data_IF_303523345967
#
_entry.id   IF_303523345967
#
_cell.length_a   1.000
_cell.length_b   1.000
_cell.length_c   1.000
_cell.angle_alpha   90.00
_cell.angle_beta   90.00
_cell.angle_gamma   90.00
#
_symmetry.space_group_name_H-M   'P 1'
#
loop_
_entity.id
_entity.type
_entity.pdbx_description
1 polymer ?
#
# COMPACT_ATOMS: atom_id res chain seq x y z
N UNK A 1 -16.83 44.05 -29.19
CA UNK A 1 -17.97 43.95 -29.68
C UNK A 1 -18.53 45.14 -30.18
N UNK A 2 -19.62 46.13 -30.23
CA UNK A 2 -20.69 47.30 -30.52
C UNK A 2 -22.16 46.70 -29.92
N UNK A 3 -22.50 46.71 -29.19
CA UNK A 3 -24.00 47.28 -28.89
C UNK A 3 -24.69 48.00 -28.21
N UNK A 4 -25.58 48.44 -28.89
CA UNK A 4 -26.24 49.45 -28.65
C UNK A 4 -25.26 50.76 -28.60
N UNK A 5 -24.25 50.89 -29.37
CA UNK A 5 -22.86 51.68 -29.28
C UNK A 5 -22.48 51.51 -27.94
N UNK A 6 -22.40 50.48 -27.23
CA UNK A 6 -21.50 50.31 -25.98
C UNK A 6 -20.58 49.36 -26.07
N UNK A 7 -19.65 49.63 -25.99
CA UNK A 7 -18.23 48.52 -26.00
C UNK A 7 -18.34 47.78 -25.19
N UNK A 8 -18.86 46.41 -25.62
CA UNK A 8 -18.84 45.18 -24.62
C UNK A 8 -18.33 44.21 -24.98
N UNK A 9 -17.35 44.29 -23.66
CA UNK A 9 -16.12 42.99 -23.02
C UNK A 9 -16.47 41.64 -23.24
N UNK A 10 -16.16 40.77 -24.13
CA UNK A 10 -16.60 39.23 -23.97
C UNK A 10 -15.43 38.88 -22.66
N UNK A 11 -16.54 38.43 -21.91
CA UNK A 11 -15.72 38.20 -20.51
C UNK A 11 -15.56 36.38 -20.55
N UNK A 12 -16.27 35.80 -21.12
CA UNK A 12 -16.67 34.16 -21.28
C UNK A 12 -16.84 33.56 -22.51
N UNK A 13 -16.40 32.54 -23.28
CA UNK A 13 -16.50 32.07 -24.32
C UNK A 13 -15.39 32.39 -25.97
N UNK A 14 -13.91 32.94 -25.65
CA UNK A 14 -13.71 33.42 -26.16
C UNK A 14 -12.73 32.35 -27.25
N UNK A 15 -12.75 30.98 -26.61
CA UNK A 15 -12.46 30.28 -27.06
C UNK A 15 -13.61 29.93 -28.97
N UNK A 16 -14.93 29.79 -28.20
CA UNK A 16 -16.02 29.58 -29.11
C UNK A 16 -15.45 30.85 -30.27
N UNK A 17 -15.50 32.07 -29.97
CA UNK A 17 -15.34 33.10 -31.40
C UNK A 17 -14.05 32.64 -31.77
N UNK A 18 -12.78 32.57 -31.03
CA UNK A 18 -11.86 31.74 -31.71
C UNK A 18 -12.09 30.36 -32.86
N UNK A 19 -12.94 29.24 -32.27
CA UNK A 19 -13.44 28.34 -33.62
C UNK A 19 -13.97 28.78 -34.30
N UNK A 20 -14.95 29.77 -34.26
CA UNK A 20 -15.81 30.25 -35.26
C UNK A 20 -15.16 30.79 -36.39
N UNK A 21 -14.14 31.87 -35.58
CA UNK A 21 -13.25 32.46 -36.66
C UNK A 21 -12.46 31.49 -37.68
N UNK A 22 -11.72 30.00 -37.20
CA UNK A 22 -11.16 29.00 -37.96
C UNK A 22 -12.32 28.68 -38.78
N UNK A 23 -13.26 28.28 -38.26
CA UNK A 23 -14.50 27.60 -38.78
C UNK A 23 -15.14 28.36 -40.24
N UNK A 24 -15.03 29.65 -40.01
CA UNK A 24 -15.45 30.87 -41.02
C UNK A 24 -14.30 30.62 -41.97
N UNK A 25 -13.02 30.63 -41.59
CA UNK A 25 -11.79 30.70 -42.36
C UNK A 25 -11.82 29.61 -43.65
N UNK A 26 -12.11 28.71 -42.71
CA UNK A 26 -12.36 27.18 -43.62
C UNK A 26 -13.61 26.52 -44.46
N UNK A 27 -14.63 27.04 -44.09
CA UNK A 27 -15.97 26.54 -44.80
C UNK A 27 -16.70 28.13 -45.75
N UNK A 28 -16.13 29.69 -45.39
CA UNK A 28 -16.70 30.41 -46.37
C UNK A 28 -18.15 30.78 -46.26
N UNK A 29 -17.91 30.45 -44.69
CA UNK A 29 -19.82 30.67 -44.75
C UNK A 29 -20.09 32.33 -43.91
N UNK A 30 -21.50 32.36 -44.38
CA UNK A 30 -21.95 33.69 -44.52
C UNK A 30 -22.44 34.68 -43.48
N UNK A 31 -22.76 35.67 -43.88
CA UNK A 31 -22.83 36.69 -42.22
C UNK A 31 -23.95 36.16 -41.13
N UNK A 32 -24.98 35.45 -42.12
CA UNK A 32 -26.49 35.00 -41.48
C UNK A 32 -26.31 34.13 -40.48
N UNK A 33 -24.98 33.38 -40.44
CA UNK A 33 -24.57 31.82 -39.83
C UNK A 33 -24.05 32.35 -38.17
N UNK A 34 -23.36 33.39 -38.72
CA UNK A 34 -22.82 33.79 -37.87
C UNK A 34 -23.13 34.50 -36.02
N UNK A 35 -24.06 33.89 -35.87
CA UNK A 35 -25.10 34.60 -34.59
C UNK A 35 -24.69 33.79 -33.56
N UNK A 36 -24.77 34.11 -32.27
CA UNK A 36 -24.78 32.81 -31.42
C UNK A 36 -25.69 34.04 -29.80
N UNK A 37 -26.47 33.24 -29.34
CA UNK A 37 -27.04 33.79 -27.57
C UNK A 37 -25.85 34.00 -27.02
N UNK A 38 -25.69 35.27 -26.48
CA UNK A 38 -24.50 35.72 -25.35
C UNK A 38 -25.96 36.45 -24.26
N UNK A 39 -25.29 35.63 -22.88
CA UNK A 39 -25.97 36.10 -21.68
C UNK A 39 -25.37 37.85 -21.60
N UNK A 40 -25.90 38.88 -21.45
CA UNK A 40 -25.43 40.53 -21.09
C UNK A 40 -25.32 40.25 -18.89
N UNK A 41 -24.11 41.07 -18.87
CA UNK A 41 -23.91 40.88 -17.49
C UNK A 41 -23.94 42.59 -17.46
N UNK A 42 -24.33 43.35 -15.98
CA UNK A 42 -23.77 44.29 -15.90
C UNK A 42 -22.58 43.86 -15.13
N UNK A 43 -21.02 45.15 -15.49
CA UNK A 43 -20.09 44.77 -14.75
C UNK A 43 -20.26 44.95 -12.87
N UNK A 44 -21.11 46.46 -12.79
CA UNK A 44 -21.05 46.83 -11.24
C UNK A 44 -21.58 46.18 -10.44
N UNK A 45 -22.03 45.05 -10.63
CA UNK A 45 -23.17 44.35 -9.93
C UNK A 45 -22.82 43.05 -10.03
N UNK A 46 -21.57 42.30 -10.53
CA UNK A 46 -21.47 41.13 -10.87
C UNK A 46 -20.40 40.99 -9.21
N UNK A 47 -20.93 39.96 -8.66
CA UNK A 47 -19.75 39.28 -7.70
C UNK A 47 -18.97 39.42 -8.25
N UNK A 48 -17.48 39.75 -7.40
CA UNK A 48 -16.18 39.11 -7.98
C UNK A 48 -15.86 37.90 -7.91
N UNK A 49 -16.20 36.83 -7.50
CA UNK A 49 -15.82 35.28 -7.24
C UNK A 49 -16.35 34.89 -9.02
N UNK A 50 -17.23 35.37 -9.11
CA UNK A 50 -18.15 35.34 -9.79
C UNK A 50 -17.43 35.87 -11.69
N UNK A 51 -16.87 37.19 -11.40
CA UNK A 51 -16.21 38.25 -12.39
C UNK A 51 -14.92 37.33 -12.21
N UNK A 52 -14.12 36.59 -11.59
CA UNK A 52 -13.05 36.09 -11.74
C UNK A 52 -13.12 34.57 -12.26
N UNK A 53 -14.57 34.03 -12.38
CA UNK A 53 -14.48 32.58 -12.36
C UNK A 53 -14.89 32.65 -14.09
N UNK A 54 -15.79 33.74 -14.54
CA UNK A 54 -15.64 33.72 -16.35
C UNK A 54 -14.36 34.55 -16.68
N UNK A 55 -13.86 35.13 -16.41
CA UNK A 55 -12.47 35.73 -16.63
C UNK A 55 -11.56 34.63 -16.79
N UNK A 56 -11.37 33.89 -15.69
CA UNK A 56 -10.70 31.98 -16.20
C UNK A 56 -11.05 31.62 -17.07
N UNK A 57 -12.35 31.73 -18.09
CA UNK A 57 -12.44 31.50 -19.54
C UNK A 57 -11.96 29.65 -19.33
N UNK A 58 -12.23 28.75 -18.47
CA UNK A 58 -11.93 27.49 -19.02
C UNK A 58 -12.42 26.98 -20.17
N UNK A 59 -11.41 26.74 -21.04
CA UNK A 59 -12.06 25.76 -22.06
C UNK A 59 -12.21 24.55 -21.48
N UNK A 60 -13.65 24.57 -21.35
CA UNK A 60 -14.23 23.43 -20.70
C UNK A 60 -13.39 22.18 -19.71
N UNK A 61 -13.21 23.23 -18.39
CA UNK A 61 -12.32 23.05 -17.68
C UNK A 61 -12.11 21.32 -18.19
N UNK A 62 -10.80 21.33 -18.53
CA UNK A 62 -10.09 19.71 -18.84
C UNK A 62 -10.72 19.48 -17.31
N UNK A 63 -10.64 18.51 -16.92
CA UNK A 63 -10.94 17.72 -15.33
C UNK A 63 -9.95 17.59 -15.45
N UNK A 64 -9.38 18.86 -13.46
CA UNK A 64 -8.40 18.12 -13.25
C UNK A 64 -7.67 16.64 -13.75
N UNK A 65 -6.46 16.75 -14.31
CA UNK A 65 -5.97 15.84 -15.34
C UNK A 65 -5.88 14.40 -14.25
N UNK A 66 -5.76 14.49 -13.06
CA UNK A 66 -5.96 13.23 -12.11
C UNK A 66 -6.91 13.22 -11.35
N UNK A 67 -7.18 12.22 -10.76
CA UNK A 67 -8.06 12.27 -9.09
C UNK A 67 -6.79 12.58 -8.35
N UNK A 68 -5.56 12.70 -8.24
CA UNK A 68 -5.28 13.40 -7.00
C UNK A 68 -4.65 14.79 -7.22
N UNK A 69 -4.97 15.26 -8.82
CA UNK A 69 -5.09 17.17 -8.53
C UNK A 69 -6.56 17.65 -8.32
N UNK A 70 -7.82 16.43 -8.48
CA UNK A 70 -8.95 17.23 -7.80
C UNK A 70 -8.86 16.56 -6.23
N UNK A 71 -7.83 15.64 -5.41
CA UNK A 71 -7.87 15.70 -4.45
C UNK A 71 -6.95 17.26 -3.34
N UNK A 72 -5.82 17.42 -4.24
CA UNK A 72 -5.06 19.10 -4.16
C UNK A 72 -5.86 19.63 -4.35
N UNK A 73 -6.81 20.40 -4.91
CA UNK A 73 -7.67 21.23 -5.20
C UNK A 73 -8.62 21.72 -3.76
N UNK A 74 -9.25 20.20 -3.42
CA UNK A 74 -10.23 20.25 -2.62
C UNK A 74 -9.24 20.62 -0.57
N UNK A 75 -7.79 20.12 -1.05
CA UNK A 75 -7.29 20.32 0.12
C UNK A 75 -6.94 22.32 0.24
N UNK A 76 -6.84 22.79 -0.91
CA UNK A 76 -6.39 23.87 -1.10
C UNK A 76 -8.01 24.86 -0.86
N UNK A 77 -8.87 24.16 -0.71
CA UNK A 77 -9.82 25.00 -0.93
C UNK A 77 -10.40 24.61 0.91
N UNK A 78 -10.25 23.78 1.35
CA UNK A 78 -10.06 23.52 2.86
C UNK A 78 -8.99 24.30 3.62
N UNK A 79 -8.06 24.41 3.11
CA UNK A 79 -6.96 25.30 3.82
C UNK A 79 -7.55 26.94 4.06
N UNK A 80 -8.03 27.54 2.48
CA UNK A 80 -8.47 28.95 2.75
C UNK A 80 -9.94 29.24 3.83
N UNK A 81 -10.57 27.79 3.57
CA UNK A 81 -11.75 27.38 4.93
C UNK A 81 -11.91 26.41 5.30
N UNK A 82 -11.19 26.10 6.41
CA UNK A 82 -11.17 24.54 7.24
C UNK A 82 -12.50 24.03 7.59
N UNK A 83 -13.77 25.01 7.52
CA UNK A 83 -15.12 24.80 7.94
C UNK A 83 -15.71 24.42 6.42
N UNK A 84 -15.25 24.26 5.53
CA UNK A 84 -15.85 24.47 4.13
C UNK A 84 -16.34 22.72 3.76
N UNK A 85 -15.91 22.02 4.33
CA UNK A 85 -16.84 20.34 4.27
C UNK A 85 -17.25 19.74 5.29
N UNK A 86 -18.37 20.44 5.76
CA UNK A 86 -19.55 19.48 7.00
C UNK A 86 -20.67 19.75 6.79
N UNK A 87 -21.36 18.75 8.01
CA UNK A 87 -22.19 18.46 7.94
C UNK A 87 -22.88 16.50 7.21
N UNK A 88 -24.00 16.52 6.54
CA UNK A 88 -24.25 15.04 6.25
C UNK A 88 -23.62 15.05 4.74
N UNK A 89 -24.00 13.49 4.49
CA UNK A 89 -22.72 13.42 3.03
C UNK A 89 -23.43 14.04 1.81
N UNK A 90 -24.62 14.69 1.45
CA UNK A 90 -24.98 15.08 0.71
C UNK A 90 -24.76 16.70 0.38
N UNK A 91 -24.42 17.17 1.54
CA UNK A 91 -24.23 18.61 2.23
C UNK A 91 -22.87 18.54 1.63
N UNK A 92 -22.27 17.67 2.09
CA UNK A 92 -20.22 17.73 1.95
C UNK A 92 -20.51 17.62 -0.05
N UNK A 93 -21.25 16.59 -0.47
CA UNK A 93 -20.94 16.36 -2.24
C UNK A 93 -21.69 18.36 -2.87
N UNK A 94 -22.28 18.00 -2.16
CA UNK A 94 -22.62 19.85 -2.91
C UNK A 94 -21.38 20.61 -2.47
N UNK A 95 -20.81 20.99 -1.63
CA UNK A 95 -19.86 21.64 -0.63
C UNK A 95 -18.59 21.44 -2.24
N UNK A 96 -18.10 20.28 -2.00
CA UNK A 96 -17.42 19.79 -2.94
C UNK A 96 -17.35 19.94 -4.52
N UNK A 97 -18.69 19.68 -4.99
CA UNK A 97 -18.79 19.99 -6.21
C UNK A 97 -18.72 21.91 -6.63
N UNK A 98 -19.00 22.65 -5.17
CA UNK A 98 -19.08 24.18 -5.73
C UNK A 98 -17.68 24.40 -5.69
N UNK A 99 -16.60 23.46 -4.74
CA UNK A 99 -15.37 24.20 -4.90
C UNK A 99 -14.22 23.53 -5.95
N UNK A 100 -14.76 22.33 -6.32
CA UNK A 100 -13.83 21.62 -7.67
C UNK A 100 -14.50 22.57 -9.14
N UNK A 101 -15.86 23.25 -8.77
CA UNK A 101 -16.44 23.42 -10.19
C UNK A 101 -16.76 22.83 -11.52
N UNK A 102 -17.13 21.71 -10.68
CA UNK A 102 -17.14 20.46 -11.68
C UNK A 102 -18.41 20.27 -12.31
N UNK A 103 -19.18 20.87 -13.55
CA UNK A 103 -20.12 20.80 -14.03
C UNK A 103 -21.24 19.42 -14.22
N UNK A 104 -22.37 19.38 -13.45
CA UNK A 104 -22.73 17.91 -12.96
C UNK A 104 -23.00 17.29 -14.12
N UNK A 105 -22.56 17.12 -15.40
CA UNK A 105 -23.04 15.93 -16.67
C UNK A 105 -22.28 14.78 -16.80
N UNK A 106 -21.09 14.85 -15.35
CA UNK A 106 -20.11 14.04 -15.53
C UNK A 106 -20.15 13.08 -14.41
N UNK A 107 -20.13 11.70 -14.49
CA UNK A 107 -20.55 10.83 -13.50
C UNK A 107 -19.52 10.69 -12.43
N UNK A 108 -19.07 11.71 -11.75
CA UNK A 108 -17.83 11.71 -11.00
C UNK A 108 -18.16 10.66 -9.54
N UNK A 109 -17.38 10.10 -8.96
CA UNK A 109 -17.34 9.41 -7.79
C UNK A 109 -17.36 10.51 -6.45
N UNK A 110 -18.06 11.62 -6.20
CA UNK A 110 -18.21 12.45 -5.01
C UNK A 110 -18.67 11.27 -3.88
N UNK A 111 -19.06 10.87 -3.63
CA UNK A 111 -19.35 10.26 -2.92
C UNK A 111 -18.62 9.12 -2.45
N UNK A 112 -17.77 8.26 -3.24
CA UNK A 112 -16.29 8.15 -2.11
C UNK A 112 -15.60 8.89 -1.97
N UNK A 113 -15.28 9.74 -2.42
CA UNK A 113 -14.58 11.26 -2.11
C UNK A 113 -14.69 11.63 -0.63
N UNK A 114 -16.13 12.10 -0.62
CA UNK A 114 -16.39 12.25 0.71
C UNK A 114 -16.25 10.92 1.98
N UNK A 115 -16.37 9.95 1.45
CA UNK A 115 -16.13 8.74 2.20
C UNK A 115 -14.13 8.80 2.71
N UNK A 116 -13.69 9.33 1.76
CA UNK A 116 -12.18 9.14 2.15
C UNK A 116 -11.90 10.57 3.22
N UNK A 117 -12.80 11.83 2.30
CA UNK A 117 -12.54 12.78 3.33
C UNK A 117 -12.66 12.88 4.87
N UNK A 118 -13.88 12.29 5.29
CA UNK A 118 -14.57 11.92 6.45
C UNK A 118 -13.70 10.92 7.29
N UNK A 119 -13.06 10.46 6.87
CA UNK A 119 -11.96 9.35 7.17
C UNK A 119 -10.87 9.85 7.55
N UNK A 120 -10.46 10.53 9.03
CA UNK A 120 -9.59 11.48 9.27
C UNK A 120 -7.54 10.77 9.15
N UNK A 121 -7.69 9.18 9.23
CA UNK A 121 -6.41 8.69 8.66
C UNK A 121 -6.20 8.70 7.08
N UNK A 122 -7.14 8.39 7.00
CA UNK A 122 -6.88 8.31 5.34
C UNK A 122 -6.85 9.43 4.66
N UNK A 123 -7.48 10.58 5.00
CA UNK A 123 -7.79 12.37 4.65
C UNK A 123 -5.81 12.49 4.63
N UNK A 124 -5.60 12.14 6.12
CA UNK A 124 -3.76 12.77 6.23
C UNK A 124 -3.20 11.73 5.51
N UNK A 125 -3.48 10.64 5.22
CA UNK A 125 -2.37 10.05 4.45
C UNK A 125 -2.37 10.44 2.90
N UNK A 126 -3.72 10.49 2.26
CA UNK A 126 -3.77 10.94 0.92
C UNK A 126 -3.37 12.26 0.94
N UNK A 127 -3.58 13.23 1.59
CA UNK A 127 -2.90 14.19 1.38
C UNK A 127 -1.54 14.24 1.34
N UNK A 128 -1.19 13.81 2.02
CA UNK A 128 0.73 13.73 1.95
C UNK A 128 1.14 12.71 1.09
N UNK A 129 0.19 12.03 0.62
CA UNK A 129 0.64 11.45 -0.36
C UNK A 129 0.85 11.93 -2.35
N UNK A 130 -0.65 12.74 -1.94
CA UNK A 130 -0.95 13.76 -3.16
C UNK A 130 -0.06 15.04 -3.16
N UNK A 131 0.69 15.15 -2.17
CA UNK A 131 2.21 16.09 -2.76
C UNK A 131 3.34 15.51 -3.05
N UNK A 132 3.24 14.14 -3.71
CA UNK A 132 3.98 14.08 -4.93
C UNK A 132 3.43 13.83 -5.86
N UNK A 133 4.64 13.87 -6.91
CA UNK A 133 4.41 13.49 -8.41
C UNK A 133 3.85 11.94 -8.53
N UNK A 134 4.42 10.78 -8.06
CA UNK A 134 3.67 9.53 -7.94
C UNK A 134 2.70 9.41 -7.13
N UNK A 135 2.61 10.44 -6.26
CA UNK A 135 0.75 9.87 -5.26
C UNK A 135 -0.32 10.47 -5.87
N UNK A 136 0.23 11.39 -6.54
CA UNK A 136 -1.05 12.28 -7.60
C UNK A 136 -1.13 11.33 -9.02
N UNK A 137 -0.06 10.94 -9.41
CA UNK A 137 -0.13 9.85 -10.31
C UNK A 137 -1.10 8.73 -10.13
N UNK A 138 -0.70 8.13 -8.61
CA UNK A 138 -1.43 6.79 -8.55
C UNK A 138 -2.46 7.25 -7.14
N UNK A 139 -3.10 7.99 -7.07
CA UNK A 139 -4.16 8.06 -6.32
C UNK A 139 -5.56 7.53 -7.53
N UNK A 140 -6.19 6.89 -6.69
CA UNK A 140 -7.99 6.65 -7.63
C UNK A 140 -8.68 6.58 -6.55
N UNK A 141 -9.70 7.50 -6.47
CA UNK A 141 -10.63 7.18 -5.51
C UNK A 141 -11.47 6.22 -5.16
N UNK A 142 -12.13 5.63 -6.52
CA UNK A 142 -12.53 4.34 -6.04
C UNK A 142 -11.32 2.84 -5.48
N UNK A 143 -9.88 2.92 -5.31
CA UNK A 143 -9.22 1.95 -4.96
C UNK A 143 -9.16 2.43 -3.59
N UNK A 144 -9.10 3.89 -3.16
CA UNK A 144 -8.88 4.09 -1.60
C UNK A 144 -10.00 4.07 -1.36
N UNK A 145 -11.23 4.20 -1.37
CA UNK A 145 -12.45 4.20 -1.00
C UNK A 145 -13.16 2.32 -0.63
N UNK A 146 -12.08 1.85 -1.89
CA UNK A 146 -12.85 0.10 -1.15
C UNK A 146 -11.35 -0.36 -0.32
N UNK A 147 -10.33 0.33 -0.09
CA UNK A 147 -9.28 0.19 0.97
C UNK A 147 -9.59 0.29 2.33
N UNK A 148 -10.26 1.40 2.51
CA UNK A 148 -10.86 1.94 3.50
C UNK A 148 -11.50 0.84 4.02
N UNK A 149 -12.54 -0.09 3.40
CA UNK A 149 -13.58 -0.76 3.60
C UNK A 149 -12.99 -1.77 4.31
N UNK A 150 -11.63 -2.02 4.50
CA UNK A 150 -10.56 -3.43 4.68
C UNK A 150 -10.49 -3.54 6.04
N UNK A 151 -10.11 -2.15 6.46
CA UNK A 151 -9.89 -1.52 7.70
C UNK A 151 -8.50 -2.49 7.63
N UNK A 152 -7.63 -2.81 7.12
CA UNK A 152 -6.52 -2.95 7.05
C UNK A 152 -5.23 -1.81 6.65
N UNK A 153 -5.84 -0.79 7.36
CA UNK A 153 -4.80 0.70 7.06
C UNK A 153 -3.81 0.56 7.18
N UNK A 154 -3.42 -0.03 8.32
CA UNK A 154 -1.54 0.08 8.55
C UNK A 154 -0.69 -0.85 7.29
N UNK A 155 -1.17 -1.87 7.14
CA UNK A 155 -0.64 -2.78 5.52
C UNK A 155 -0.66 -1.42 4.48
N UNK A 156 -1.52 -0.72 4.19
CA UNK A 156 -1.60 0.23 2.41
C UNK A 156 -0.48 1.13 3.34
N UNK A 157 -0.41 1.60 4.74
CA UNK A 157 0.18 2.79 5.23
C UNK A 157 1.18 2.39 4.98
N UNK A 158 2.12 1.31 5.94
CA UNK A 158 3.71 1.38 5.66
C UNK A 158 4.11 1.34 3.85
N UNK A 159 2.67 1.40 3.28
CA UNK A 159 3.63 0.71 1.79
C UNK A 159 3.76 2.24 1.35
N UNK A 160 2.52 3.45 1.48
CA UNK A 160 2.71 4.47 1.03
C UNK A 160 3.79 5.28 1.82
N UNK A 161 4.50 5.74 3.38
CA UNK A 161 4.96 5.75 4.34
C UNK A 161 6.84 5.14 3.64
N UNK A 162 6.83 4.24 3.29
CA UNK A 162 8.12 3.66 3.01
C UNK A 162 8.19 4.29 1.48
N UNK A 163 7.44 4.61 0.62
CA UNK A 163 7.43 5.10 -0.69
C UNK A 163 7.95 6.66 -0.11
N UNK A 164 7.18 7.42 0.25
CA UNK A 164 7.27 8.87 1.24
C UNK A 164 8.73 8.79 1.83
N UNK A 165 8.72 7.83 2.43
CA UNK A 165 10.48 8.01 3.25
C UNK A 165 11.66 7.89 2.08
N UNK A 166 11.45 7.13 1.37
CA UNK A 166 12.44 6.87 0.30
C UNK A 166 12.58 8.16 -0.84
N UNK A 167 11.22 8.68 -1.07
CA UNK A 167 11.29 9.79 -2.04
C UNK A 167 12.11 11.09 -0.95
N UNK A 168 11.75 10.97 0.59
CA UNK A 168 12.46 12.33 1.13
C UNK A 168 13.82 11.85 1.87
N UNK A 169 14.60 10.61 1.12
CA UNK A 169 16.09 10.74 1.51
C UNK A 169 16.74 10.94 -0.06
N UNK A 170 15.99 11.06 -0.84
CA UNK A 170 16.22 11.43 -2.44
C UNK A 170 16.57 13.08 -2.33
N UNK A 171 18.25 12.61 -3.21
CA UNK A 171 18.50 14.66 -3.02
C UNK A 171 17.51 15.68 -4.03
N UNK A 172 17.41 16.53 -3.64
CA UNK A 172 16.62 17.48 -3.92
C UNK A 172 14.85 17.22 -3.81
N UNK A 173 14.01 18.06 -4.57
CA UNK A 173 12.83 18.20 -4.67
C UNK A 173 12.33 16.68 -5.29
N UNK A 174 12.88 15.35 -5.24
CA UNK A 174 12.28 14.03 -5.26
C UNK A 174 10.87 14.12 -5.12
N UNK A 175 10.14 14.58 -4.48
CA UNK A 175 9.03 14.44 -4.06
C UNK A 175 7.87 14.78 -5.32
N UNK A 176 8.66 16.12 -5.90
CA UNK A 176 7.80 16.84 -7.23
C UNK A 176 8.51 16.18 -8.16
N UNK A 177 9.76 16.11 -8.16
CA UNK A 177 10.69 15.45 -9.74
C UNK A 177 10.35 14.29 -10.18
N UNK A 178 10.31 13.24 -9.40
CA UNK A 178 10.58 12.02 -9.71
C UNK A 178 9.00 11.33 -9.97
N UNK A 179 8.41 10.99 -11.04
CA UNK A 179 7.57 10.59 -12.07
C UNK A 179 6.93 9.15 -11.68
N UNK A 180 5.76 8.69 -12.07
CA UNK A 180 5.27 7.58 -11.58
C UNK A 180 6.05 6.45 -12.42
N UNK A 181 6.36 6.77 -13.47
CA UNK A 181 7.12 5.97 -14.35
C UNK A 181 8.71 5.53 -14.48
N UNK A 182 9.36 6.62 -13.28
CA UNK A 182 10.90 6.61 -12.98
C UNK A 182 10.66 5.91 -11.83
N UNK A 183 9.65 6.12 -11.11
CA UNK A 183 9.17 5.54 -9.45
C UNK A 183 9.10 3.73 -10.22
N UNK A 184 8.40 3.11 -11.30
CA UNK A 184 8.24 2.10 -11.62
C UNK A 184 9.44 0.91 -12.30
N UNK A 185 10.17 1.96 -12.41
CA UNK A 185 11.59 1.26 -13.41
C UNK A 185 12.58 1.19 -11.91
N UNK A 186 12.61 2.23 -11.47
CA UNK A 186 13.56 1.97 -9.76
C UNK A 186 13.07 0.88 -8.95
N UNK A 187 11.74 0.47 -8.82
CA UNK A 187 11.09 -0.38 -8.43
C UNK A 187 12.05 -1.50 -9.12
N UNK A 188 11.62 -2.07 -9.90
CA UNK A 188 11.93 -3.34 -10.57
C UNK A 188 13.32 -3.28 -10.93
N UNK A 189 14.03 -2.32 -10.68
CA UNK A 189 15.65 -2.43 -11.65
C UNK A 189 16.22 -2.57 -10.17
N UNK A 190 15.82 -1.65 -8.87
CA UNK A 190 16.68 -1.16 -7.88
C UNK A 190 16.42 -2.01 -6.44
N UNK A 191 17.14 -3.32 -6.30
CA UNK A 191 16.20 -4.06 -5.57
C UNK A 191 17.30 -3.81 -3.94
N UNK A 192 16.96 -4.43 -2.83
CA UNK A 192 17.62 -4.10 -1.74
C UNK A 192 19.10 -4.83 -1.28
N UNK A 193 19.56 -5.30 -2.29
CA UNK A 193 20.87 -6.17 -3.35
C UNK A 193 21.46 -6.02 -3.36
N UNK A 194 21.22 -4.20 -4.49
CA UNK A 194 21.78 -3.83 -5.88
C UNK A 194 23.24 -3.57 -5.87
N UNK A 195 23.83 -4.45 -7.04
CA UNK A 195 25.06 -3.82 -7.19
C UNK A 195 25.05 -2.64 -7.59
N UNK A 196 26.57 -1.42 -7.71
CA UNK A 196 26.65 -0.86 -8.16
C UNK A 196 26.83 -0.48 -9.95
N UNK A 197 26.35 -1.40 -10.82
CA UNK A 197 26.24 -1.68 -12.28
C UNK A 197 24.80 -1.40 -12.41
N UNK A 198 24.16 -2.41 -11.64
CA UNK A 198 22.39 -2.33 -11.84
C UNK A 198 22.05 -0.50 -11.63
N UNK A 199 22.98 0.29 -10.58
CA UNK A 199 22.70 1.54 -10.28
C UNK A 199 22.85 2.41 -11.90
N UNK A 200 24.04 2.09 -12.04
CA UNK A 200 24.56 2.88 -13.21
C UNK A 200 23.94 2.45 -14.76
N UNK A 201 23.81 1.58 -14.70
CA UNK A 201 23.02 0.77 -16.11
C UNK A 201 21.51 1.03 -16.08
N UNK A 202 20.96 1.37 -15.13
CA UNK A 202 19.32 2.27 -15.22
C UNK A 202 19.67 3.76 -15.16
N UNK A 203 20.34 4.53 -14.83
CA UNK A 203 20.53 5.69 -14.94
C UNK A 203 21.03 6.35 -16.44
N UNK A 204 22.37 5.29 -16.88
CA UNK A 204 23.06 5.80 -17.76
C UNK A 204 23.15 4.21 -18.88
N UNK A 205 22.06 3.69 -19.58
CA UNK A 205 22.33 2.56 -20.41
C UNK A 205 23.26 3.27 -21.21
N UNK A 206 24.90 2.34 -21.64
CA UNK A 206 25.35 2.86 -22.66
C UNK A 206 27.20 2.65 -21.98
N UNK A 207 27.41 3.15 -20.79
CA UNK A 207 28.36 3.78 -20.28
C UNK A 207 29.55 2.55 -19.35
N UNK A 208 29.72 1.32 -20.11
CA UNK A 208 30.44 0.65 -19.71
C UNK A 208 31.96 0.61 -20.77
N UNK A 209 32.80 1.09 -20.34
CA UNK A 209 33.59 1.70 -21.10
C UNK A 209 34.43 0.25 -22.17
N UNK A 210 35.52 0.13 -22.95
CA UNK A 210 36.19 1.34 -23.59
C UNK A 210 36.32 1.73 -24.57
N UNK A 211 36.90 2.77 -25.24
CA UNK A 211 37.80 3.11 -26.75
C UNK A 211 36.06 3.55 -27.45
N UNK A 212 35.80 4.52 -27.93
CA UNK A 212 35.63 5.22 -28.94
C UNK A 212 35.69 6.60 -28.60
N UNK A 213 36.67 7.80 -28.60
CA UNK A 213 36.16 9.19 -29.00
C UNK A 213 35.60 9.20 -30.28
N UNK A 214 34.77 10.63 -30.47
CA UNK A 214 34.23 11.03 -31.56
C UNK A 214 33.18 10.14 -31.96
N UNK A 215 31.86 10.38 -31.46
CA UNK A 215 30.59 10.20 -32.20
C UNK A 215 29.44 11.04 -31.57
N UNK A 216 29.65 12.70 -31.90
CA UNK A 216 28.17 13.02 -31.67
C UNK A 216 26.95 11.79 -32.32
N UNK A 217 26.59 11.27 -31.25
CA UNK A 217 24.96 10.29 -31.39
C UNK A 217 23.85 11.07 -31.30
N UNK A 218 23.47 12.03 -32.10
CA UNK A 218 22.30 12.59 -31.86
C UNK A 218 20.72 11.49 -31.48
N UNK A 219 20.75 11.25 -30.58
CA UNK A 219 19.34 11.09 -29.88
C UNK A 219 19.03 11.90 -28.93
N UNK A 220 17.75 12.22 -29.26
CA UNK A 220 17.27 13.97 -28.41
C UNK A 220 16.38 13.10 -27.09
N UNK A 221 16.79 12.43 -26.28
CA UNK A 221 16.44 12.38 -24.94
C UNK A 221 16.11 13.57 -24.52
N UNK A 222 15.81 14.76 -25.07
CA UNK A 222 15.86 16.18 -24.48
C UNK A 222 14.68 16.37 -23.16
N UNK A 223 15.08 15.43 -22.03
CA UNK A 223 14.52 15.21 -20.66
C UNK A 223 15.35 14.49 -19.66
N UNK A 224 15.90 13.54 -19.50
CA UNK A 224 17.05 13.26 -18.87
C UNK A 224 16.83 13.93 -17.87
N UNK A 225 15.95 14.03 -16.85
CA UNK A 225 15.60 15.34 -16.51
C UNK A 225 17.31 15.87 -14.75
N UNK A 226 17.47 16.70 -14.88
CA UNK A 226 18.49 17.33 -13.85
C UNK A 226 18.47 16.38 -12.50
N UNK A 227 17.83 15.56 -11.40
CA UNK A 227 17.69 14.96 -11.07
C UNK A 227 18.51 13.66 -11.18
N UNK A 228 18.11 12.78 -12.22
CA UNK A 228 19.00 11.81 -12.38
C UNK A 228 20.42 11.39 -12.30
N UNK A 229 20.96 13.16 -12.69
CA UNK A 229 22.67 12.55 -12.57
C UNK A 229 22.90 12.68 -11.02
N UNK A 230 22.07 13.54 -10.25
CA UNK A 230 21.96 14.12 -8.57
C UNK A 230 21.85 12.73 -8.06
N UNK A 231 20.62 11.90 -8.39
CA UNK A 231 20.38 10.63 -7.60
C UNK A 231 21.52 9.79 -7.88
N UNK A 232 21.67 9.38 -8.68
CA UNK A 232 23.24 8.43 -8.43
C UNK A 232 24.31 9.03 -8.15
N UNK A 233 25.00 9.95 -7.95
CA UNK A 233 26.05 10.86 -7.20
C UNK A 233 25.92 10.47 -6.20
N UNK A 234 24.93 10.46 -5.28
CA UNK A 234 24.28 10.34 -3.63
C UNK A 234 24.30 8.98 -3.18
N UNK A 235 23.52 8.30 -4.48
CA UNK A 235 23.24 6.28 -3.95
C UNK A 235 24.98 5.99 -4.15
N UNK A 236 25.71 6.87 -5.11
CA UNK A 236 26.86 5.99 -5.03
C UNK A 236 27.75 6.56 -4.03
N UNK A 237 27.41 7.17 -3.44
CA UNK A 237 28.77 7.90 -2.58
C UNK A 237 28.16 8.23 -1.06
N UNK A 238 26.74 8.09 -0.66
CA UNK A 238 26.62 8.17 0.61
C UNK A 238 26.15 6.10 1.19
N UNK A 239 26.81 5.92 2.47
CA UNK A 239 26.13 4.62 2.39
C UNK A 239 25.20 4.74 3.21
N UNK A 240 24.39 5.71 3.91
CA UNK A 240 23.05 5.81 4.42
C UNK A 240 22.10 6.04 3.06
N UNK A 241 22.20 5.86 2.25
CA UNK A 241 21.23 5.60 1.03
C UNK A 241 21.41 4.59 -0.08
N UNK A 242 22.38 3.61 0.34
CA UNK A 242 23.13 2.50 -0.44
C UNK A 242 21.75 1.27 0.18
N UNK A 243 20.61 1.79 1.81
CA UNK A 243 19.87 1.08 1.97
C UNK A 243 18.79 1.39 1.53
N UNK A 244 17.94 2.47 0.76
CA UNK A 244 17.37 3.10 0.50
C UNK A 244 16.23 1.64 -0.43
N UNK A 245 15.34 1.24 -0.41
CA UNK A 245 14.08 0.67 -0.61
C UNK A 245 13.29 1.43 -1.80
N UNK A 246 13.01 0.57 -2.91
CA UNK A 246 11.94 1.07 -4.23
C UNK A 246 10.74 0.07 -3.69
N UNK A 247 10.22 0.23 -3.01
CA UNK A 247 8.68 -1.12 -3.24
C UNK A 247 8.07 -0.20 -4.07
N UNK A 248 7.49 -1.54 -4.93
CA UNK A 248 6.52 -1.37 -5.96
C UNK A 248 5.41 -0.98 -5.76
N UNK A 249 4.85 0.08 -5.92
CA UNK A 249 3.58 0.51 -4.98
C UNK A 249 2.54 0.62 -6.24
N UNK A 250 2.58 -0.04 -7.85
CA UNK A 250 1.93 0.08 -8.68
C UNK A 250 1.20 -1.48 -8.73
N UNK A 251 1.95 -2.35 -7.61
CA UNK A 251 1.00 -3.58 -7.18
C UNK A 251 -0.10 -3.46 -6.09
N UNK A 252 0.04 -2.58 -5.50
CA UNK A 252 -1.14 -1.91 -4.73
C UNK A 252 -1.82 -1.15 -5.54
N UNK A 253 -1.55 0.03 -5.70
CA UNK A 253 -2.54 0.76 -6.61
C UNK A 253 -3.14 0.77 -7.85
N UNK A 254 -2.31 -0.02 -8.46
CA UNK A 254 -3.00 -1.42 -9.18
C UNK A 254 -4.19 -1.91 -9.53
N UNK A 255 -4.15 -2.73 -8.00
CA UNK A 255 -4.51 -4.20 -7.71
C UNK A 255 -6.09 -3.48 -7.98
N UNK A 256 -6.97 -4.77 -8.40
CA UNK A 256 -8.38 -4.79 -8.19
C UNK A 256 -9.18 -5.10 -6.98
N UNK A 257 -10.49 -4.47 -7.12
CA UNK A 257 -10.92 -4.59 -5.93
C UNK A 257 -11.37 -6.36 -4.99
N UNK A 258 -11.58 -7.17 -6.37
CA UNK A 258 -11.41 -8.47 -6.24
C UNK A 258 -10.10 -9.00 -4.99
N UNK A 259 -8.96 -9.00 -5.56
CA UNK A 259 -7.55 -9.06 -5.38
C UNK A 259 -7.91 -8.31 -3.66
N UNK A 260 -8.16 -7.12 -3.24
CA UNK A 260 -7.74 -6.65 -1.98
C UNK A 260 -8.87 -7.39 -1.13
N UNK A 261 -10.08 -7.86 -1.97
CA UNK A 261 -11.06 -8.77 -0.86
C UNK A 261 -10.64 -9.91 -0.89
N UNK A 262 -9.78 -10.95 -1.35
CA UNK A 262 -9.03 -12.04 -1.08
C UNK A 262 -7.91 -11.54 0.36
N UNK A 263 -7.02 -10.82 0.09
CA UNK A 263 -6.33 -10.45 1.21
C UNK A 263 -6.99 -10.03 2.35
N UNK A 264 -8.58 -8.97 2.47
CA UNK A 264 -9.00 -9.32 3.39
C UNK A 264 -9.48 -10.03 3.75
N UNK A 265 -9.85 -11.36 3.25
CA UNK A 265 -10.69 -12.24 3.86
C UNK A 265 -9.94 -13.15 4.49
N UNK A 266 -8.76 -13.62 3.80
CA UNK A 266 -7.62 -14.13 4.77
C UNK A 266 -7.05 -13.34 6.03
N UNK A 267 -7.37 -12.71 6.17
CA UNK A 267 -7.23 -12.06 7.60
C UNK A 267 -8.48 -11.71 8.32
N UNK A 268 -9.51 -12.07 7.62
CA UNK A 268 -10.71 -11.69 8.56
C UNK A 268 -10.91 -13.35 9.40
N UNK A 269 -10.30 -14.40 8.39
CA UNK A 269 -9.83 -15.73 8.74
C UNK A 269 -8.97 -15.23 10.11
N UNK A 270 -7.86 -15.32 9.59
CA UNK A 270 -6.74 -14.78 11.06
C UNK A 270 -7.37 -14.64 11.91
N UNK A 271 -8.26 -13.32 11.93
CA UNK A 271 -8.76 -12.75 13.23
C UNK A 271 -10.08 -13.38 13.69
N UNK A 272 -10.99 -14.51 13.17
CA UNK A 272 -11.18 -15.86 13.40
C UNK A 272 -10.97 -16.84 14.60
N UNK A 273 -10.05 -17.00 13.82
CA UNK A 273 -8.67 -18.18 14.49
C UNK A 273 -8.49 -17.54 15.86
N UNK A 274 -8.30 -16.46 16.14
CA UNK A 274 -7.41 -15.91 17.25
C UNK A 274 -8.80 -15.32 18.36
N UNK A 275 -9.49 -14.40 18.04
CA UNK A 275 -10.44 -13.58 18.27
C UNK A 275 -11.62 -14.15 18.43
N UNK A 276 -12.24 -15.12 18.75
CA UNK A 276 -14.08 -15.28 18.67
C UNK A 276 -15.23 -14.53 19.36
N UNK A 277 -14.61 -13.74 19.93
CA UNK A 277 -15.50 -12.08 20.30
C UNK A 277 -14.61 -11.22 19.51
N UNK A 278 -14.75 -11.27 18.59
CA UNK A 278 -14.02 -9.98 17.52
C UNK A 278 -15.24 -8.86 17.83
N UNK A 279 -14.99 -7.74 16.86
CA UNK A 279 -15.60 -6.59 16.97
C UNK A 279 -16.42 -6.79 15.49
N UNK A 280 -17.85 -7.04 16.43
CA UNK A 280 -19.14 -6.94 14.99
C UNK A 280 -19.26 -5.68 14.37
N UNK A 281 -19.57 -5.45 13.38
CA UNK A 281 -19.53 -4.13 13.00
C UNK A 281 -21.39 -3.89 11.86
N UNK A 282 -21.99 -3.30 12.74
CA UNK A 282 -23.91 -3.33 12.98
C UNK A 282 -23.85 -2.74 11.49
N UNK A 283 -22.93 -1.20 11.39
CA UNK A 283 -23.07 -0.29 10.56
C UNK A 283 -21.95 -0.37 9.83
N UNK A 284 -22.16 -0.85 7.97
CA UNK A 284 -20.86 -1.33 6.86
C UNK A 284 -20.58 0.54 6.66
N UNK A 285 -21.47 1.24 7.27
CA UNK A 285 -21.25 2.77 6.40
C UNK A 285 -20.59 3.67 7.47
N UNK A 286 -20.44 3.20 8.54
CA UNK A 286 -19.41 4.00 9.68
C UNK A 286 -18.10 4.16 8.74
N UNK A 287 -17.65 5.11 8.90
CA UNK A 287 -16.30 5.58 8.69
C UNK A 287 -14.97 5.50 9.38
N UNK A 288 -15.57 5.18 10.88
CA UNK A 288 -14.66 5.05 12.02
C UNK A 288 -14.91 3.65 12.58
N UNK A 289 -14.64 2.57 11.42
CA UNK A 289 -14.21 1.12 12.08
C UNK A 289 -12.97 1.04 12.74
N UNK A 290 -12.93 0.20 13.67
CA UNK A 290 -12.09 -0.08 14.15
C UNK A 290 -11.19 -1.22 13.02
N UNK A 291 -9.44 -1.46 12.95
CA UNK A 291 -9.04 -1.97 12.65
C UNK A 291 -9.56 -3.52 13.14
N UNK A 292 -8.82 -4.36 11.84
CA UNK A 292 -9.10 -5.82 12.15
C UNK A 292 -7.99 -6.27 13.00
N UNK A 293 -6.70 -5.67 13.09
CA UNK A 293 -5.17 -5.82 14.26
C UNK A 293 -5.59 -5.70 15.72
N UNK A 294 -6.61 -4.89 16.13
CA UNK A 294 -7.15 -4.37 17.34
C UNK A 294 -7.26 -5.41 18.27
N UNK A 295 -8.61 -6.35 17.09
CA UNK A 295 -9.43 -7.62 17.88
C UNK A 295 -7.75 -8.57 17.44
N UNK A 296 -6.41 -8.56 17.16
CA UNK A 296 -5.44 -9.41 17.58
C UNK A 296 -4.83 -9.34 18.71
N UNK A 297 -4.92 -8.02 19.44
CA UNK A 297 -3.83 -7.23 20.49
C UNK A 297 -3.87 -8.13 21.82
N UNK A 298 -5.04 -8.90 22.47
CA UNK A 298 -5.48 -9.46 23.47
C UNK A 298 -4.89 -10.77 23.14
N UNK A 299 -4.69 -11.46 21.80
CA UNK A 299 -3.93 -12.70 21.94
C UNK A 299 -2.12 -12.39 22.15
N UNK A 300 -1.61 -11.57 21.89
CA UNK A 300 -0.43 -10.91 21.85
C UNK A 300 0.17 -10.47 23.37
N UNK A 301 -0.35 -10.38 24.14
CA UNK A 301 0.13 -9.62 25.58
C UNK A 301 1.17 -10.42 25.58
N UNK A 302 1.27 -11.25 25.53
CA UNK A 302 2.65 -12.03 25.88
C UNK A 302 4.21 -11.62 25.48
N UNK A 303 3.86 -11.03 24.53
CA UNK A 303 4.93 -10.59 23.18
C UNK A 303 5.75 -9.61 23.76
N UNK A 304 7.28 -10.42 23.44
CA UNK A 304 8.49 -9.59 23.85
C UNK A 304 8.96 -8.87 23.13
N UNK A 305 9.82 -7.89 23.35
CA UNK A 305 10.46 -6.82 22.68
C UNK A 305 11.48 -7.64 21.39
N UNK A 306 12.42 -8.75 22.15
CA UNK A 306 13.24 -9.96 22.02
C UNK A 306 12.18 -10.63 20.52
N UNK A 307 11.77 -11.31 20.33
CA UNK A 307 10.44 -11.85 19.54
C UNK A 307 10.40 -10.54 18.29
N UNK A 308 9.60 -9.17 18.89
CA UNK A 308 9.51 -8.32 17.86
C UNK A 308 10.42 -8.21 17.17
N UNK A 309 11.57 -7.92 17.96
CA UNK A 309 12.88 -7.61 16.67
C UNK A 309 13.06 -8.81 15.47
N UNK A 310 12.59 -10.24 16.01
CA UNK A 310 12.87 -11.32 15.14
C UNK A 310 11.86 -11.24 14.22
N UNK A 311 10.63 -10.99 14.38
CA UNK A 311 9.62 -10.50 13.46
C UNK A 311 9.51 -9.29 12.51
N UNK A 312 10.01 -8.23 13.16
CA UNK A 312 10.58 -7.15 12.13
C UNK A 312 11.60 -7.81 11.03
N UNK A 313 12.65 -8.80 11.26
CA UNK A 313 13.56 -9.00 10.11
C UNK A 313 12.90 -10.33 9.14
N UNK A 314 11.66 -10.59 9.63
CA UNK A 314 10.61 -11.82 8.49
C UNK A 314 9.92 -10.87 7.58
N UNK A 315 9.30 -9.35 8.24
CA UNK A 315 8.96 -8.80 6.63
C UNK A 315 9.76 -8.20 5.80
N UNK A 316 9.08 -8.56 4.64
CA UNK A 316 9.89 -8.37 3.65
C UNK A 316 9.61 -7.04 2.82
N UNK A 317 8.74 -6.87 2.39
CA UNK A 317 8.21 -5.62 1.47
C UNK A 317 8.12 -4.60 2.62
N UNK A 318 7.50 -4.35 3.26
CA UNK A 318 7.53 -2.71 3.68
C UNK A 318 7.82 -2.96 5.28
N UNK A 319 9.06 -2.14 5.76
CA UNK A 319 9.81 -1.59 7.05
C UNK A 319 8.85 -0.88 8.25
N UNK A 320 8.63 -1.16 8.52
CA UNK A 320 8.07 -0.43 10.42
C UNK A 320 8.83 0.70 10.46
N UNK A 321 8.83 2.00 10.26
CA UNK A 321 9.34 2.65 10.48
C UNK A 321 8.62 4.18 11.06
N UNK A 322 8.88 3.82 12.59
CA UNK A 322 8.53 4.32 13.88
C UNK A 322 7.18 4.79 14.23
N UNK A 323 6.52 4.12 15.88
CA UNK A 323 7.43 4.46 16.98
C UNK A 323 6.87 3.50 18.11
N UNK A 324 7.84 2.70 18.81
CA UNK A 324 7.13 1.90 20.05
C UNK A 324 5.50 2.42 20.70
N UNK A 325 4.78 1.40 20.01
CA UNK A 325 3.35 1.50 20.36
C UNK A 325 3.75 0.28 21.64
N UNK A 326 2.81 -0.46 22.83
CA UNK A 326 3.13 -1.25 23.34
C UNK A 326 3.39 -2.58 22.45
N UNK A 327 3.87 -3.58 23.07
CA UNK A 327 4.84 -4.89 22.43
C UNK A 327 3.79 -5.48 21.54
N UNK A 328 2.32 -5.84 21.90
CA UNK A 328 1.31 -6.40 21.33
C UNK A 328 0.82 -5.44 20.25
N UNK A 329 0.84 -4.32 20.23
CA UNK A 329 0.20 -3.59 19.27
C UNK A 329 1.44 -3.42 18.03
N UNK A 330 2.45 -3.36 18.37
CA UNK A 330 3.44 -4.06 16.96
C UNK A 330 3.43 -5.08 16.92
N UNK A 331 3.35 -6.12 17.72
CA UNK A 331 3.43 -7.32 17.52
C UNK A 331 1.69 -7.94 16.34
N UNK A 332 1.00 -7.32 17.10
CA UNK A 332 -0.06 -7.02 15.96
C UNK A 332 -0.36 -6.65 14.31
N UNK A 333 0.31 -5.48 14.00
CA UNK A 333 0.71 -4.68 13.23
C UNK A 333 1.42 -5.79 12.78
N UNK A 334 2.88 -6.26 12.93
CA UNK A 334 4.10 -7.59 11.88
C UNK A 334 3.16 -8.65 11.61
N UNK A 335 1.95 -9.20 12.64
CA UNK A 335 1.18 -10.22 12.23
C UNK A 335 0.75 -10.07 11.01
N UNK A 336 -0.12 -8.86 11.29
CA UNK A 336 -0.52 -8.34 9.61
C UNK A 336 0.01 -8.19 8.58
N UNK A 337 0.82 -7.42 9.06
CA UNK A 337 1.96 -7.47 7.86
C UNK A 337 2.24 -8.33 7.11
N UNK A 338 2.81 -9.80 7.86
CA UNK A 338 3.53 -10.45 7.09
C UNK A 338 2.45 -11.39 6.53
N UNK A 339 1.34 -11.83 7.20
CA UNK A 339 -0.04 -12.52 6.61
C UNK A 339 -0.11 -12.03 5.01
N UNK A 340 -0.52 -10.73 5.42
CA UNK A 340 -1.10 -9.72 4.01
C UNK A 340 0.21 -9.87 2.59
N UNK A 341 1.62 -9.65 3.24
CA UNK A 341 2.46 -9.62 2.24
C UNK A 341 2.95 -11.68 1.69
N UNK A 342 2.67 -12.57 2.44
CA UNK A 342 2.41 -13.92 2.14
C UNK A 342 1.15 -13.69 1.01
N UNK A 343 0.22 -13.41 1.20
CA UNK A 343 -1.12 -13.14 0.39
C UNK A 343 -1.27 -12.86 -1.19
N UNK A 344 -0.06 -11.36 -0.74
CA UNK A 344 0.05 -10.59 -1.78
C UNK A 344 1.07 -11.16 -2.73
N UNK A 345 1.97 -11.85 -2.35
CA UNK A 345 2.43 -12.58 -3.33
C UNK A 345 2.48 -14.20 -3.93
N UNK A 346 1.13 -14.63 -3.48
CA UNK A 346 0.50 -16.00 -3.68
C UNK A 346 -0.86 -15.28 -4.27
N UNK A 347 -1.49 -14.40 -4.94
CA UNK A 347 -2.62 -13.74 -5.10
C UNK A 347 -3.47 -14.70 -5.81
N UNK A 348 -2.19 -15.15 -7.15
CA UNK A 348 -2.85 -15.93 -8.01
C UNK A 348 -3.48 -17.25 -7.75
N UNK A 349 -2.35 -17.73 -6.76
CA UNK A 349 -2.95 -19.27 -5.89
C UNK A 349 -3.93 -19.09 -5.28
N UNK A 350 -4.21 -18.21 -4.29
CA UNK A 350 -5.37 -17.56 -3.88
C UNK A 350 -6.57 -17.23 -4.85
N UNK A 351 -6.48 -16.93 -5.38
CA UNK A 351 -7.43 -16.91 -6.71
C UNK A 351 -7.96 -17.79 -7.65
N UNK A 352 -7.62 -19.10 -6.99
CA UNK A 352 -7.83 -20.27 -8.03
C UNK A 352 -9.07 -21.19 -7.48
N UNK A 353 -9.81 -21.62 -8.52
CA UNK A 353 -10.74 -21.88 -8.33
C UNK A 353 -11.46 -22.38 -6.90
N UNK A 354 -10.38 -23.78 -6.32
CA UNK A 354 -10.24 -24.54 -5.65
C UNK A 354 -10.50 -23.53 -4.33
N UNK A 355 -9.01 -22.41 -4.13
CA UNK A 355 -8.96 -21.87 -3.06
C UNK A 355 -9.97 -20.94 -2.91
N UNK A 356 -10.78 -20.54 -3.48
CA UNK A 356 -12.45 -19.75 -3.69
C UNK A 356 -13.07 -20.16 -2.51
N UNK A 357 -13.03 -21.17 -2.68
CA UNK A 357 -14.25 -22.42 -1.73
C UNK A 357 -13.40 -22.11 -0.23
N UNK A 358 -12.29 -22.06 0.08
CA UNK A 358 -11.66 -22.28 1.57
C UNK A 358 -11.76 -19.95 1.70
N UNK A 359 -12.42 -19.36 0.93
CA UNK A 359 -11.90 -17.66 1.31
C UNK A 359 -13.19 -17.68 1.87
N UNK A 360 -14.82 -18.39 1.56
CA UNK A 360 -15.67 -18.28 2.09
C UNK A 360 -16.20 -18.39 3.18
N UNK A 361 -17.04 -17.71 4.06
CA UNK A 361 -17.06 -17.89 5.65
C UNK A 361 -17.06 -19.48 6.45
N UNK A 362 -16.26 -20.00 6.96
CA UNK A 362 -16.35 -20.72 7.89
C UNK A 362 -16.16 -21.08 9.18
N UNK A 363 -16.83 -21.70 9.72
CA UNK A 363 -16.16 -21.98 11.42
C UNK A 363 -15.05 -22.46 11.49
N UNK A 364 -14.42 -21.65 11.96
CA UNK A 364 -12.61 -22.80 13.13
C UNK A 364 -13.30 -23.47 13.56
N UNK A 365 -14.43 -23.51 14.08
CA UNK A 365 -14.53 -25.04 14.78
C UNK A 365 -14.90 -26.02 14.71
N UNK A 366 -15.35 -25.66 13.12
CA UNK A 366 -15.48 -27.02 12.12
C UNK A 366 -14.74 -27.64 12.01
N UNK A 367 -14.68 -29.45 12.15
CA UNK A 367 -13.70 -29.96 11.14
C UNK A 367 -13.07 -30.06 10.09
N UNK A 368 -14.73 -30.12 9.21
CA UNK A 368 -14.37 -29.29 7.86
C UNK A 368 -13.31 -28.24 7.21
N UNK A 369 -12.74 -27.46 8.46
CA UNK A 369 -12.38 -26.03 8.29
C UNK A 369 -11.01 -26.23 8.48
N UNK A 370 -10.48 -27.67 8.87
CA UNK A 370 -9.06 -27.65 8.80
C UNK A 370 -8.55 -28.39 7.22
N UNK A 371 -8.99 -28.99 6.72
CA UNK A 371 -9.38 -28.93 5.04
C UNK A 371 -8.36 -28.56 4.35
N UNK A 372 -8.41 -27.09 4.92
CA UNK A 372 -7.68 -25.68 3.60
C UNK A 372 -6.21 -26.05 3.73
N UNK A 373 -5.51 -26.19 5.05
CA UNK A 373 -4.40 -26.42 5.66
C UNK A 373 -3.71 -27.57 5.19
N UNK A 374 -4.16 -28.65 4.32
CA UNK A 374 -3.74 -29.48 3.28
C UNK A 374 -2.93 -28.76 1.63
N UNK A 375 -3.41 -27.51 1.93
CA UNK A 375 -2.70 -26.98 0.80
C UNK A 375 -1.56 -25.91 1.28
N UNK A 376 -0.47 -25.66 0.32
CA UNK A 376 0.42 -24.98 1.13
C UNK A 376 0.45 -23.65 1.46
N UNK A 377 -0.69 -23.01 0.48
CA UNK A 377 -0.77 -21.72 0.29
C UNK A 377 -1.40 -21.09 1.65
N UNK A 378 -2.25 -22.15 2.46
CA UNK A 378 -2.95 -22.21 3.49
C UNK A 378 -2.28 -22.41 4.74
N UNK A 379 -1.34 -23.46 4.54
CA UNK A 379 -0.38 -24.04 5.86
C UNK A 379 0.35 -22.89 6.28
N UNK A 380 0.96 -22.05 4.59
CA UNK A 380 2.16 -21.70 5.38
C UNK A 380 1.34 -19.91 6.27
N UNK A 381 0.32 -19.71 6.02
CA UNK A 381 -0.79 -18.37 6.35
C UNK A 381 -0.49 -19.06 8.46
N UNK A 382 -1.13 -20.69 8.16
CA UNK A 382 -1.18 -20.86 9.61
C UNK A 382 0.39 -20.95 10.40
N UNK A 383 1.29 -21.18 9.83
CA UNK A 383 2.86 -21.17 10.29
C UNK A 383 3.17 -20.11 10.37
N UNK A 384 2.76 -18.67 9.78
CA UNK A 384 2.70 -17.13 10.42
C UNK A 384 1.89 -17.07 11.57
N UNK A 385 0.87 -17.74 11.66
CA UNK A 385 0.56 -17.49 12.84
C UNK A 385 0.74 -17.93 14.10
N UNK A 386 1.04 -19.42 13.88
CA UNK A 386 1.66 -20.22 14.98
C UNK A 386 2.81 -19.40 15.55
N UNK A 387 3.70 -19.18 14.80
CA UNK A 387 5.14 -18.35 14.85
C UNK A 387 4.49 -17.01 16.14
N UNK A 388 3.96 -16.45 16.00
CA UNK A 388 3.18 -15.41 16.49
C UNK A 388 2.47 -15.80 17.79
N UNK A 389 1.58 -16.63 18.00
CA UNK A 389 1.15 -17.11 18.88
C UNK A 389 1.06 -18.55 19.72
N UNK A 390 2.06 -19.13 19.59
CA UNK A 390 2.76 -20.22 19.52
C UNK A 390 2.40 -21.53 18.65
N UNK A 391 3.25 -22.39 18.57
CA UNK A 391 3.18 -24.17 17.76
C UNK A 391 1.99 -24.68 18.13
N UNK A 392 1.65 -24.50 19.36
CA UNK A 392 0.69 -25.35 19.88
C UNK A 392 -0.22 -25.38 19.78
N UNK A 393 -0.87 -24.02 18.79
CA UNK A 393 -2.11 -23.23 18.49
C UNK A 393 -2.86 -23.94 17.56
N UNK A 394 -3.93 -24.52 18.22
CA UNK A 394 -4.62 -25.43 17.25
C UNK A 394 -3.95 -26.71 16.67
N UNK A 395 -3.55 -27.33 17.22
CA UNK A 395 -2.83 -28.58 16.83
C UNK A 395 -3.38 -29.88 15.95
N UNK A 396 -5.01 -29.70 15.86
CA UNK A 396 -5.69 -30.74 15.30
C UNK A 396 -5.61 -30.07 13.70
N UNK A 397 -5.63 -28.54 13.93
CA UNK A 397 -5.21 -28.01 12.55
C UNK A 397 -3.97 -28.51 11.28
N UNK A 398 -3.03 -29.96 11.41
CA UNK A 398 -2.45 -30.36 11.19
C UNK A 398 -2.51 -30.87 9.85
N UNK A 399 -1.87 -30.54 8.71
CA UNK A 399 -2.11 -31.74 7.44
C UNK A 399 -2.04 -33.12 8.17
N UNK A 400 -3.30 -34.07 7.86
CA UNK A 400 -3.66 -35.23 7.35
C UNK A 400 -2.23 -35.81 6.11
N UNK A 401 -1.12 -36.31 6.92
CA UNK A 401 -0.55 -37.16 6.07
C UNK A 401 -1.22 -37.96 5.40
N UNK A 402 -1.69 -38.12 4.12
CA UNK A 402 -3.13 -38.96 3.35
C UNK A 402 -2.44 -39.31 2.47
N UNK A 403 -1.70 -40.13 1.60
CA UNK A 403 -1.30 -40.76 0.49
C UNK A 403 -0.45 -42.04 0.26
N UNK A 404 -1.33 -43.22 0.52
CA UNK A 404 -0.71 -44.28 -0.01
C UNK A 404 0.54 -44.85 -0.98
N UNK A 405 2.09 -44.26 0.04
CA UNK A 405 2.80 -44.55 0.15
C UNK A 405 3.80 -45.32 1.42
N UNK A 406 4.04 -47.07 1.30
CA UNK A 406 4.44 -47.43 2.21
C UNK A 406 5.84 -46.66 2.17
N UNK A 407 6.62 -46.31 2.81
CA UNK A 407 8.07 -46.39 2.95
C UNK A 407 8.30 -47.88 2.53
N UNK A 408 9.39 -47.56 1.90
CA UNK A 408 10.43 -49.04 2.07
C UNK A 408 10.93 -48.95 3.47
N UNK A 409 10.53 -50.24 4.17
CA UNK A 409 11.51 -50.43 5.11
C UNK A 409 12.47 -50.29 5.36
N UNK A 410 12.82 -49.10 5.88
CA UNK A 410 14.41 -48.86 6.53
C UNK A 410 14.52 -49.54 7.28
N UNK A 411 15.59 -50.44 7.18
CA UNK A 411 15.81 -50.97 8.45
C UNK A 411 16.33 -50.56 9.66
N UNK A 412 15.95 -50.73 10.61
CA UNK A 412 16.49 -49.79 11.86
C UNK A 412 18.16 -49.81 12.12
N UNK A 413 18.46 -48.88 11.51
CA UNK A 413 19.97 -48.34 11.98
C UNK A 413 20.52 -48.61 13.14
N UNK A 414 21.33 -49.85 12.99
CA UNK A 414 21.76 -50.43 14.66
C UNK A 414 23.01 -49.54 15.06
N UNK A 415 22.96 -48.69 14.55
CA UNK A 415 23.83 -47.49 14.81
C UNK A 415 23.10 -46.86 16.07
N UNK A 416 22.34 -45.63 16.12
CA UNK A 416 21.45 -45.25 16.55
C UNK A 416 20.99 -45.46 18.17
N UNK A 417 20.90 -47.12 18.23
CA UNK A 417 20.25 -47.73 19.17
C UNK A 417 21.79 -48.00 20.55
N UNK A 418 22.97 -48.59 19.62
CA UNK A 418 23.48 -48.56 20.09
C UNK A 418 24.48 -47.21 21.32
N UNK A 419 24.22 -46.14 20.25
CA UNK A 419 24.41 -44.80 20.89
C UNK A 419 23.61 -44.69 21.95
N UNK A 420 22.78 -45.01 22.09
CA UNK A 420 21.57 -44.56 23.53
C UNK A 420 21.60 -45.95 24.35
N UNK A 421 22.15 -47.49 23.98
CA UNK A 421 22.13 -47.51 25.06
C UNK A 421 23.65 -48.15 25.82
N UNK A 422 24.68 -47.19 25.09
CA UNK A 422 25.75 -46.74 25.64
C UNK A 422 25.84 -45.75 26.27
N UNK A 423 24.87 -44.65 25.97
CA UNK A 423 24.86 -43.68 27.15
C UNK A 423 24.40 -43.94 28.40
N UNK A 424 22.93 -44.69 28.43
CA UNK A 424 22.36 -44.87 29.41
C UNK A 424 22.97 -45.76 30.33
N UNK A 425 24.47 -47.05 29.68
CA UNK A 425 24.85 -47.29 30.52
C UNK A 425 26.24 -47.20 31.05
N UNK A 426 26.53 -45.81 30.58
CA UNK A 426 27.68 -45.05 31.07
C UNK A 426 26.96 -43.97 32.56
N UNK A 427 26.12 -43.71 32.54
CA UNK A 427 25.04 -42.58 33.76
C UNK A 427 24.81 -43.95 34.77
N UNK A 428 24.77 -45.33 34.49
CA UNK A 428 24.20 -46.19 35.23
C UNK A 428 25.70 -46.83 35.83
N UNK A 429 26.68 -46.53 35.04
CA UNK A 429 28.30 -46.60 35.87
C UNK A 429 28.51 -45.78 36.77
N UNK A 430 28.12 -44.08 36.58
CA UNK A 430 28.98 -43.06 37.13
C UNK A 430 27.92 -43.52 38.25
N UNK A 431 26.49 -43.25 38.70
CA UNK A 431 25.77 -43.72 39.92
C UNK A 431 26.10 -44.87 40.70
N UNK A 432 26.46 -46.20 40.16
CA UNK A 432 27.29 -47.08 40.69
C UNK A 432 29.05 -46.75 41.44
N UNK A 433 29.62 -46.15 41.47
CA UNK A 433 31.02 -45.41 41.66
C UNK A 433 30.55 -44.22 42.33
N UNK A 434 29.51 -43.56 42.43
CA UNK A 434 29.33 -42.84 43.36
C UNK A 434 28.66 -43.39 44.99
N UNK A 435 28.31 -44.32 44.85
CA UNK A 435 27.97 -45.13 46.43
C UNK A 435 28.59 -46.02 46.97
N UNK A 436 30.16 -46.44 46.25
CA UNK A 436 31.14 -46.73 46.67
C UNK A 436 32.00 -45.59 47.21
N UNK A 437 31.99 -44.67 47.34
CA UNK A 437 32.96 -43.38 48.04
C UNK A 437 32.39 -43.13 48.98
N UNK A 438 30.81 -43.89 49.32
CA UNK A 438 30.43 -43.28 50.76
C UNK A 438 30.09 -44.12 51.69
N UNK A 439 30.54 -45.16 51.55
CA UNK A 439 30.68 -46.21 52.36
C UNK A 439 31.87 -46.63 53.19
N UNK A 440 32.37 -45.88 54.75
CA UNK A 440 32.50 -46.34 55.59
C UNK A 440 33.14 -45.28 56.89
N UNK A 441 32.92 -45.36 57.95
CA UNK A 441 33.45 -44.89 59.15
C UNK A 441 33.60 -46.20 59.60
N UNK A 442 35.20 -46.19 60.26
CA UNK A 442 35.61 -47.31 60.83
C UNK A 442 35.57 -46.54 61.89
N UNK A 443 34.60 -46.90 62.99
CA UNK A 443 34.82 -46.76 64.81
C UNK A 443 36.12 -47.50 65.09
N UNK A 444 36.91 -47.18 66.16
CA UNK A 444 38.32 -48.32 66.73
C UNK A 444 38.05 -47.12 68.11
N UNK A 445 37.56 -47.87 69.12
CA UNK A 445 37.94 -47.43 70.37
C UNK A 445 37.97 -48.31 71.47
N UNK A 446 39.22 -48.29 71.81
CA UNK A 446 40.24 -49.54 72.51
C UNK A 446 40.79 -50.57 71.72
#
# INVERSE_FOLDING_TARGET
>A
MLENGRRVEPVDGQHRIEALKEYVSKTGAGKEELYWHCNLCDRDTLPPELSLALRMNPRNPMMADSHGDIWVQLVAAASKNPDIFHGNTADMEEQMLRALHISGEFGFPLRRLVTIWRNERWRQMTTRWCETTVGRATFQISTWDWMICHRTDDFWFMAFRQVLGTLAQLPGDAARLVSSEDWKTMSASLDAERTRDEVQGLFYPGDHSEADQCRERTQPQAAASLWRPRVLGRLREDPKHVGARFPDIHHITGMSQGQGRVLFQVMDHVVNWLNPKRTIIVDRRRNTKPLLRVDLEPVLDYYTLTRLRQAEKRVKIFHASAAPQLPRESASVLLQQEVLEHVLGHLAAFNAPKMRHYLKDGDPVDDSYAARFRENTWADVLKIVRWYVGSDFRPMWLPVEGGNDKPPEAEPSTQAASLTDALCNYDAGLSAVREKLHGKPQSSVF
#
